data_IF_793525458828
#
_entry.id   IF_793525458828
#
_cell.length_a   1.000
_cell.length_b   1.000
_cell.length_c   1.000
_cell.angle_alpha   90.00
_cell.angle_beta   90.00
_cell.angle_gamma   90.00
#
_symmetry.space_group_name_H-M   'P 1'
#
loop_
_entity.id
_entity.type
_entity.pdbx_description
1 polymer ?
#
# COMPACT_ATOMS: atom_id res chain seq x y z
N UNK A 1 -39.14 7.92 -30.58
CA UNK A 1 -38.40 7.05 -29.78
C UNK A 1 -37.16 8.03 -29.12
N UNK A 2 -37.61 7.83 -27.69
CA UNK A 2 -36.11 8.67 -27.07
C UNK A 2 -35.06 7.73 -27.35
N UNK A 3 -33.73 7.98 -27.26
CA UNK A 3 -32.63 7.39 -27.78
C UNK A 3 -32.43 6.86 -25.84
N UNK A 4 -32.52 6.41 -25.12
CA UNK A 4 -32.24 6.08 -23.60
C UNK A 4 -30.94 5.18 -23.99
N UNK A 5 -29.74 6.24 -23.23
CA UNK A 5 -28.57 5.88 -23.31
C UNK A 5 -28.32 4.26 -22.38
N UNK A 6 -29.07 3.29 -22.16
CA UNK A 6 -28.89 2.06 -21.63
C UNK A 6 -27.58 2.16 -20.96
N UNK A 7 -26.02 2.64 -21.34
CA UNK A 7 -24.80 2.74 -21.11
C UNK A 7 -24.70 2.85 -19.92
N UNK A 8 -25.90 4.39 -19.29
CA UNK A 8 -25.35 5.36 -18.47
C UNK A 8 -26.64 5.25 -17.42
N UNK A 9 -26.28 5.51 -16.26
CA UNK A 9 -27.26 5.67 -15.24
C UNK A 9 -27.27 7.21 -15.64
N UNK A 10 -29.18 7.19 -15.00
CA UNK A 10 -30.12 8.41 -15.09
C UNK A 10 -29.26 9.41 -14.16
N UNK A 11 -28.97 10.34 -15.12
CA UNK A 11 -28.73 11.69 -14.45
C UNK A 11 -26.84 11.42 -13.73
N UNK A 12 -26.66 10.25 -13.75
CA UNK A 12 -25.03 10.13 -13.23
C UNK A 12 -25.44 9.96 -11.65
N UNK A 13 -26.83 9.53 -11.37
CA UNK A 13 -27.42 9.54 -9.83
C UNK A 13 -26.78 10.27 -9.12
N UNK A 14 -27.26 11.98 -10.20
CA UNK A 14 -26.75 13.20 -9.13
C UNK A 14 -25.52 13.80 -8.96
N UNK A 15 -24.22 13.00 -9.36
CA UNK A 15 -23.25 12.98 -8.61
C UNK A 15 -23.25 12.65 -6.84
N UNK A 16 -24.79 11.93 -6.47
CA UNK A 16 -24.65 11.30 -5.28
C UNK A 16 -24.69 10.17 -5.22
N UNK A 17 -23.96 9.97 -5.86
CA UNK A 17 -24.31 7.90 -5.93
C UNK A 17 -23.22 7.41 -6.83
N UNK A 18 -22.78 5.89 -6.69
CA UNK A 18 -22.28 4.90 -8.03
C UNK A 18 -23.48 4.62 -8.74
N UNK A 19 -22.92 4.67 -9.79
CA UNK A 19 -24.09 3.67 -10.90
C UNK A 19 -23.23 1.94 -11.20
N UNK A 20 -23.91 1.10 -10.57
CA UNK A 20 -23.58 0.00 -10.94
C UNK A 20 -24.63 -1.05 -11.99
N UNK A 21 -24.20 -1.70 -12.28
CA UNK A 21 -25.03 -2.61 -13.49
C UNK A 21 -25.43 -4.07 -12.49
N UNK A 22 -26.77 -4.21 -11.97
CA UNK A 22 -28.08 -4.91 -11.39
C UNK A 22 -27.75 -6.14 -12.43
N UNK A 23 -28.21 -6.04 -13.68
CA UNK A 23 -28.36 -6.72 -14.68
C UNK A 23 -27.79 -6.36 -16.10
N UNK A 24 -27.57 -6.93 -17.14
CA UNK A 24 -27.02 -6.37 -18.25
C UNK A 24 -28.45 -5.43 -18.89
N UNK A 25 -29.03 -5.38 -18.93
CA UNK A 25 -29.99 -4.45 -18.96
C UNK A 25 -30.77 -3.38 -18.21
N UNK A 26 -30.21 -3.44 -16.99
CA UNK A 26 -30.82 -2.45 -15.63
C UNK A 26 -29.56 -2.29 -14.84
N UNK A 27 -29.06 -1.31 -15.46
CA UNK A 27 -28.41 -0.34 -14.44
C UNK A 27 -29.14 0.18 -13.17
N UNK A 28 -28.71 0.59 -12.12
CA UNK A 28 -29.00 1.04 -10.59
C UNK A 28 -28.07 1.97 -9.45
N UNK A 29 -28.91 3.09 -9.39
CA UNK A 29 -27.98 3.96 -8.29
C UNK A 29 -27.59 3.57 -6.90
N UNK A 30 -26.59 3.61 -6.41
CA UNK A 30 -26.23 3.41 -5.41
C UNK A 30 -25.72 4.53 -4.68
N UNK A 31 -27.33 5.08 -3.58
CA UNK A 31 -27.28 6.75 -3.36
C UNK A 31 -26.22 6.48 -2.07
N UNK A 32 -25.65 7.82 -2.45
CA UNK A 32 -24.48 8.00 -0.90
C UNK A 32 -26.10 8.32 0.39
N UNK A 33 -24.80 8.37 1.19
CA UNK A 33 -25.75 8.57 2.74
C UNK A 33 -26.44 10.17 2.68
N UNK A 34 -27.59 10.02 2.95
CA UNK A 34 -28.54 11.23 3.06
C UNK A 34 -29.31 11.71 2.02
N UNK A 35 -29.10 10.66 0.46
CA UNK A 35 -29.66 10.62 -0.99
C UNK A 35 -30.37 9.60 -1.08
N UNK A 36 -31.54 9.74 -1.66
CA UNK A 36 -32.68 8.62 -1.90
C UNK A 36 -32.71 8.80 -3.73
N UNK A 37 -33.91 7.69 -3.45
CA UNK A 37 -34.99 7.47 -5.56
C UNK A 37 -33.90 7.55 -6.38
N UNK A 38 -34.07 6.99 -7.46
CA UNK A 38 -33.47 6.41 -8.79
C UNK A 38 -32.25 6.76 -9.04
N UNK A 39 -32.31 8.19 -8.73
CA UNK A 39 -31.30 9.22 -9.37
C UNK A 39 -30.36 9.41 -8.14
N UNK A 40 -31.06 9.69 -7.04
CA UNK A 40 -30.11 9.81 -5.85
C UNK A 40 -30.39 11.53 -5.74
N UNK A 41 -31.08 11.87 -6.32
CA UNK A 41 -31.32 13.34 -6.55
C UNK A 41 -32.48 13.55 -5.44
N UNK A 42 -33.03 12.60 -4.82
CA UNK A 42 -33.68 13.48 -3.43
C UNK A 42 -33.05 13.42 -2.18
N UNK A 43 -33.03 14.57 -1.31
CA UNK A 43 -32.20 14.21 -0.07
C UNK A 43 -33.16 14.03 0.98
N UNK A 44 -32.40 13.04 1.79
CA UNK A 44 -33.35 12.15 2.74
C UNK A 44 -33.80 13.11 3.98
N UNK A 45 -34.70 13.32 4.10
CA UNK A 45 -34.87 14.30 6.10
C UNK A 45 -34.46 13.52 7.26
N UNK A 46 -34.08 12.09 6.98
CA UNK A 46 -33.72 11.18 8.00
C UNK A 46 -32.83 10.74 7.38
N UNK A 47 -31.58 11.05 7.57
CA UNK A 47 -30.24 9.99 6.79
C UNK A 47 -30.21 9.28 8.17
N UNK A 48 -29.63 8.21 7.40
CA UNK A 48 -29.21 7.38 8.42
C UNK A 48 -27.83 7.62 9.45
N UNK A 49 -27.53 7.16 10.41
CA UNK A 49 -26.68 7.69 11.23
C UNK A 49 -25.56 7.38 10.30
N UNK A 50 -24.38 7.93 10.15
CA UNK A 50 -22.76 7.89 9.83
C UNK A 50 -22.57 6.97 10.19
N UNK A 51 -22.25 5.99 10.18
CA UNK A 51 -21.42 4.88 10.38
C UNK A 51 -19.92 5.51 10.30
N UNK A 52 -19.26 5.94 11.11
CA UNK A 52 -18.34 6.25 10.79
C UNK A 52 -16.67 4.48 11.20
N UNK A 53 -17.88 3.91 11.33
CA UNK A 53 -17.04 2.55 11.03
C UNK A 53 -17.52 1.82 10.09
N UNK A 54 -17.39 2.21 8.64
CA UNK A 54 -17.41 0.97 7.55
C UNK A 54 -16.25 0.89 7.51
N UNK A 55 -15.89 -1.07 7.20
CA UNK A 55 -15.08 -1.53 7.18
C UNK A 55 -14.91 -2.06 5.83
N UNK A 56 -14.32 -0.61 5.07
CA UNK A 56 -14.09 -0.86 3.83
C UNK A 56 -12.99 -1.16 4.06
N UNK A 57 -11.89 -2.29 3.64
CA UNK A 57 -10.21 -2.61 3.78
C UNK A 57 -10.05 -1.42 3.11
N UNK A 58 -8.99 -0.68 4.31
CA UNK A 58 -8.60 0.31 4.33
C UNK A 58 -7.44 0.46 3.21
N UNK A 59 -7.53 -0.16 2.18
CA UNK A 59 -6.32 -0.01 0.98
C UNK A 59 -5.61 0.97 1.45
N UNK A 60 -6.08 2.17 2.03
CA UNK A 60 -4.82 2.63 2.26
C UNK A 60 -3.45 2.42 3.84
N UNK A 61 -4.58 1.84 4.37
CA UNK A 61 -3.87 1.65 5.85
C UNK A 61 -3.37 0.31 5.32
N UNK A 62 -3.57 -0.30 4.49
CA UNK A 62 -2.81 -1.93 4.13
C UNK A 62 -1.39 -1.76 3.24
N UNK A 63 -2.07 -0.30 2.27
CA UNK A 63 -0.57 -0.15 1.76
C UNK A 63 0.52 0.88 2.62
N UNK A 64 -0.06 1.62 3.70
CA UNK A 64 0.89 2.23 4.27
C UNK A 64 1.44 0.85 5.28
N UNK A 65 0.69 0.02 5.63
CA UNK A 65 1.71 -1.38 6.43
C UNK A 65 2.68 -1.44 5.52
N UNK A 66 1.72 -1.98 4.13
CA UNK A 66 3.14 -2.94 3.43
C UNK A 66 4.22 -2.18 3.19
N UNK A 67 4.34 -0.89 2.99
CA UNK A 67 4.97 -0.07 2.59
C UNK A 67 6.16 0.20 4.08
N UNK A 68 5.30 0.55 4.98
CA UNK A 68 6.49 0.45 6.19
C UNK A 68 7.23 -0.63 6.58
N UNK A 69 6.76 -1.91 6.33
CA UNK A 69 7.23 -2.84 6.51
C UNK A 69 8.68 -3.70 4.97
N UNK A 70 8.70 -2.80 3.94
CA UNK A 70 8.87 -3.00 3.11
C UNK A 70 10.12 -1.90 3.13
N UNK A 71 10.12 -0.85 3.53
CA UNK A 71 11.21 0.12 4.48
C UNK A 71 12.35 -0.38 5.77
N UNK A 72 11.31 -1.15 6.39
CA UNK A 72 12.34 -1.62 7.36
C UNK A 72 13.07 -2.66 7.16
N UNK A 73 12.61 -4.24 6.33
CA UNK A 73 13.39 -4.75 5.57
C UNK A 73 14.53 -4.47 4.81
N UNK A 74 13.99 -3.22 3.70
CA UNK A 74 15.13 -2.54 3.09
C UNK A 74 16.47 -1.95 3.84
N UNK A 75 15.60 -1.05 5.10
CA UNK A 75 16.24 -0.69 5.92
C UNK A 75 17.56 -1.56 6.66
N UNK A 76 17.10 -3.21 7.37
CA UNK A 76 17.74 -4.11 7.98
C UNK A 76 18.51 -5.13 7.11
N UNK A 77 18.35 -4.98 5.76
CA UNK A 77 18.83 -5.27 4.49
C UNK A 77 20.33 -4.49 4.14
N UNK A 78 20.08 -3.24 3.69
CA UNK A 78 21.11 -2.10 4.07
C UNK A 78 22.22 -2.00 5.41
N UNK A 79 21.55 -2.47 6.32
CA UNK A 79 22.43 -2.17 7.34
C UNK A 79 23.34 -3.67 7.85
N UNK A 80 22.94 -4.90 7.22
CA UNK A 80 23.20 -5.99 7.25
C UNK A 80 24.52 -6.01 6.00
N UNK A 81 24.06 -5.24 4.95
CA UNK A 81 25.08 -5.32 4.03
C UNK A 81 26.36 -4.54 4.25
N UNK A 82 25.88 -2.85 5.25
CA UNK A 82 27.03 -2.10 5.19
C UNK A 82 27.95 -3.14 7.07
N UNK A 83 27.08 -3.28 7.64
CA UNK A 83 27.83 -4.41 9.09
C UNK A 83 28.55 -5.27 7.97
N UNK A 84 27.78 -6.44 7.04
CA UNK A 84 28.74 -7.47 6.49
C UNK A 84 30.15 -6.72 5.84
N UNK A 85 30.09 -5.61 4.85
CA UNK A 85 31.10 -5.16 4.25
C UNK A 85 31.86 -4.53 5.21
N UNK A 86 31.62 -4.12 6.57
CA UNK A 86 32.79 -3.53 8.02
C UNK A 86 33.36 -4.48 8.25
N UNK A 87 32.71 -5.96 8.35
CA UNK A 87 33.13 -6.80 8.89
C UNK A 87 33.98 -8.31 8.05
N UNK A 88 33.77 -7.78 6.77
CA UNK A 88 34.49 -8.47 5.53
C UNK A 88 35.78 -7.72 5.85
N UNK A 89 35.46 -6.47 5.90
CA UNK A 89 36.72 -5.35 6.06
C UNK A 89 37.69 -5.92 7.22
N UNK A 90 36.88 -6.12 8.50
CA UNK A 90 37.94 -6.32 9.60
C UNK A 90 38.90 -7.61 9.72
N UNK A 91 38.41 -8.58 8.60
CA UNK A 91 38.33 -10.02 8.64
C UNK A 91 39.72 -10.07 7.90
N UNK A 92 39.19 -9.55 6.93
CA UNK A 92 40.89 -9.12 6.13
C UNK A 92 41.97 -8.50 6.44
N UNK A 93 41.78 -7.54 7.68
CA UNK A 93 43.01 -7.17 7.93
C UNK A 93 43.76 -7.62 9.33
N UNK A 94 42.42 -8.45 10.06
CA UNK A 94 43.00 -9.80 10.67
C UNK A 94 43.77 -11.14 10.22
N UNK A 95 43.38 -10.82 9.35
CA UNK A 95 44.44 -12.37 8.51
C UNK A 95 45.56 -11.45 7.45
N UNK A 96 45.05 -10.56 7.71
CA UNK A 96 46.27 -9.82 6.84
C UNK A 96 47.91 -9.59 8.22
N UNK A 97 47.07 -9.39 9.20
CA UNK A 97 48.31 -8.67 10.61
C UNK A 97 48.66 -10.28 10.71
N UNK A 98 48.21 -10.98 10.95
CA UNK A 98 48.54 -12.26 11.52
C UNK A 98 49.40 -12.79 10.70
N UNK A 99 49.02 -12.82 9.16
CA UNK A 99 50.35 -13.22 8.27
C UNK A 99 51.86 -12.46 8.06
N UNK A 100 51.37 -11.21 8.65
CA UNK A 100 52.79 -10.35 8.48
C UNK A 100 53.32 -10.99 9.82
N UNK A 101 53.01 -10.67 11.01
CA UNK A 101 53.76 -11.16 12.21
C UNK A 101 54.32 -12.74 12.29
N UNK A 102 53.81 -13.24 11.08
CA UNK A 102 54.48 -14.97 11.24
C UNK A 102 55.97 -14.55 10.26
N UNK A 103 54.97 -13.76 9.41
CA UNK A 103 56.66 -13.37 8.43
C UNK A 103 57.97 -12.88 9.22
N UNK A 104 57.60 -11.89 9.94
CA UNK A 104 58.82 -10.63 10.77
C UNK A 104 59.62 -11.91 11.56
N UNK A 105 58.41 -12.78 12.59
CA UNK A 105 59.24 -13.61 13.71
C UNK A 105 59.93 -14.76 13.32
N UNK A 106 59.95 -15.37 11.93
CA UNK A 106 60.62 -16.29 11.01
C UNK A 106 62.13 -15.60 10.58
N UNK A 107 62.15 -14.10 10.07
CA UNK A 107 63.63 -13.62 9.99
C UNK A 107 64.19 -13.66 11.49
N UNK A 108 64.12 -13.56 12.55
CA UNK A 108 64.95 -13.28 14.07
C UNK A 108 65.40 -14.51 14.18
N UNK A 109 65.39 -15.68 14.37
CA UNK A 109 65.56 -16.83 14.21
C UNK A 109 66.68 -17.40 14.03
N UNK A 110 67.53 -16.67 12.43
CA UNK A 110 68.72 -17.00 11.88
C UNK A 110 69.67 -16.69 12.09
#
# INVERSE_FOLDING_TARGET
MPYVDLYKCEELCNSNGRCFQKNPVQRSCDCDLGFTGRTCGVVDPNPAPISRFSPIPDFSAFILALSAALFLIITLVFCLQSCCIRYSKRKSVEDSSARNIQMTTRMETY
#
